data_IF_493686518727
#
_entry.id   IF_493686518727
#
_cell.length_a   1.000
_cell.length_b   1.000
_cell.length_c   1.000
_cell.angle_alpha   90.00
_cell.angle_beta   90.00
_cell.angle_gamma   90.00
#
_symmetry.space_group_name_H-M   'P 1'
#
loop_
_entity.id
_entity.type
_entity.pdbx_description
1 polymer ?
#
# COMPACT_ATOMS: atom_id res chain seq x y z
N UNK A 1 45.48 2.08 2.84
CA UNK A 1 44.82 2.13 3.78
C UNK A 1 43.66 3.12 4.32
N UNK A 2 42.74 3.30 2.92
CA UNK A 2 41.77 3.94 2.79
C UNK A 2 40.25 4.58 4.06
N UNK A 3 40.18 5.36 4.80
CA UNK A 3 39.45 5.76 5.84
C UNK A 3 37.91 5.47 4.54
N UNK A 4 36.97 4.54 4.81
CA UNK A 4 35.68 4.06 4.71
C UNK A 4 35.02 4.98 5.86
N UNK A 5 34.97 6.50 5.36
CA UNK A 5 34.01 7.26 5.73
C UNK A 5 32.86 7.18 6.40
N UNK A 6 32.35 6.69 7.28
CA UNK A 6 30.97 6.13 7.92
C UNK A 6 30.06 7.06 7.17
N UNK A 7 29.56 5.87 5.91
CA UNK A 7 28.71 6.22 5.26
C UNK A 7 27.27 6.84 6.14
N UNK A 8 26.78 6.24 6.92
CA UNK A 8 25.85 6.32 7.74
C UNK A 8 26.17 8.18 8.72
N UNK A 9 27.17 8.62 8.42
CA UNK A 9 27.20 10.34 9.07
C UNK A 9 27.01 11.17 7.67
N UNK A 10 27.79 10.63 6.76
CA UNK A 10 27.46 11.54 5.50
C UNK A 10 26.32 11.45 4.87
N UNK A 11 25.72 10.53 4.66
CA UNK A 11 24.28 10.76 4.60
C UNK A 11 23.08 11.70 5.38
N UNK A 12 22.73 12.34 4.73
CA UNK A 12 21.36 13.48 4.98
C UNK A 12 20.47 13.33 4.28
N UNK A 13 19.00 12.62 4.17
CA UNK A 13 17.84 12.84 3.69
C UNK A 13 17.69 14.51 3.04
N UNK A 14 17.77 14.49 1.71
CA UNK A 14 17.42 15.87 0.73
C UNK A 14 15.98 16.32 1.53
N UNK A 15 15.94 17.74 1.71
CA UNK A 15 14.52 18.42 2.26
C UNK A 15 13.16 17.52 1.35
N UNK A 16 12.38 17.85 2.15
CA UNK A 16 10.88 17.55 1.93
C UNK A 16 10.79 17.97 0.69
N UNK A 17 10.22 17.85 -0.61
CA UNK A 17 9.71 19.06 -1.47
C UNK A 17 8.31 20.16 -0.29
N UNK A 18 8.51 21.35 -1.26
CA UNK A 18 7.97 22.62 -0.65
C UNK A 18 6.74 22.45 0.14
N UNK A 19 6.12 22.21 -0.54
CA UNK A 19 4.47 21.90 -0.78
C UNK A 19 4.02 21.15 0.34
N UNK A 20 5.05 20.23 0.97
CA UNK A 20 4.97 18.86 1.49
C UNK A 20 5.04 19.67 2.83
N UNK A 21 6.06 20.28 3.11
CA UNK A 21 6.04 20.97 4.33
C UNK A 21 5.42 22.12 4.78
N UNK A 22 5.10 22.71 4.10
CA UNK A 22 4.17 23.80 3.84
C UNK A 22 2.91 23.19 4.27
N UNK A 23 2.13 21.99 4.07
CA UNK A 23 0.58 21.29 4.71
C UNK A 23 1.27 20.95 5.84
N UNK A 24 2.42 20.67 6.19
CA UNK A 24 2.55 19.82 7.39
C UNK A 24 2.99 21.19 8.57
N UNK A 25 3.62 22.62 8.08
CA UNK A 25 3.76 23.50 8.75
C UNK A 25 2.12 24.19 9.19
N UNK A 26 1.33 24.44 8.22
CA UNK A 26 -0.17 24.70 8.62
C UNK A 26 -0.65 23.80 9.53
N UNK A 27 -0.53 22.39 9.12
CA UNK A 27 -0.87 21.51 10.19
C UNK A 27 -0.96 21.31 11.55
N UNK A 28 0.32 21.85 11.73
CA UNK A 28 1.21 22.07 12.94
C UNK A 28 0.08 22.14 14.02
N UNK A 29 -0.62 23.23 14.11
CA UNK A 29 -1.23 23.97 14.99
C UNK A 29 -2.95 23.74 15.08
N UNK A 30 -3.56 22.48 14.37
CA UNK A 30 -4.61 21.67 13.86
C UNK A 30 -4.61 20.38 15.09
N UNK A 31 -5.79 20.01 15.26
CA UNK A 31 -6.11 18.60 15.73
C UNK A 31 -5.83 17.62 14.59
N UNK A 32 -4.29 17.33 14.31
CA UNK A 32 -4.57 16.39 12.62
C UNK A 32 -4.86 15.04 12.90
N UNK A 33 -4.72 14.70 14.45
CA UNK A 33 -5.67 13.25 14.68
C UNK A 33 -6.90 13.21 14.84
N UNK A 34 -8.00 14.72 15.48
CA UNK A 34 -9.43 14.72 15.33
C UNK A 34 -9.70 14.80 13.57
N UNK A 35 -8.73 15.78 12.73
CA UNK A 35 -9.18 15.93 11.11
C UNK A 35 -8.97 14.53 10.28
N UNK A 36 -7.77 14.11 10.84
CA UNK A 36 -7.62 12.63 10.18
C UNK A 36 -7.06 11.23 10.43
N UNK A 37 -8.22 10.70 11.21
CA UNK A 37 -8.29 9.84 12.32
C UNK A 37 -7.51 8.29 12.02
N UNK A 38 -6.58 7.65 12.72
CA UNK A 38 -6.49 6.54 12.23
C UNK A 38 -7.07 5.39 13.12
N UNK A 39 -8.01 5.77 13.84
CA UNK A 39 -8.53 4.56 14.62
C UNK A 39 -9.31 3.61 14.06
N UNK A 40 -9.61 2.25 14.29
CA UNK A 40 -9.54 0.83 13.44
C UNK A 40 -10.84 1.04 13.38
N UNK A 41 -12.04 1.76 14.39
CA UNK A 41 -13.87 1.90 13.89
C UNK A 41 -13.90 2.96 12.73
N UNK A 42 -13.27 3.89 12.55
CA UNK A 42 -13.71 5.03 11.57
C UNK A 42 -13.12 4.52 10.56
N UNK A 43 -11.64 3.95 10.14
CA UNK A 43 -11.32 3.44 9.06
C UNK A 43 -12.17 2.16 8.48
N UNK A 44 -12.96 1.52 9.01
CA UNK A 44 -14.04 0.49 8.87
C UNK A 44 -14.90 1.14 8.84
N UNK A 45 -15.68 1.63 8.80
CA UNK A 45 -16.97 2.76 8.63
C UNK A 45 -16.58 3.47 7.83
N UNK A 46 -15.72 3.80 7.27
CA UNK A 46 -15.61 4.52 5.93
C UNK A 46 -15.12 3.72 4.98
N UNK A 47 -14.46 2.79 4.96
CA UNK A 47 -14.35 1.54 4.01
C UNK A 47 -15.83 0.84 3.76
N UNK A 48 -16.54 0.62 4.35
CA UNK A 48 -17.75 0.51 4.52
C UNK A 48 -18.85 1.03 3.61
N UNK A 49 -18.73 2.43 3.76
CA UNK A 49 -19.39 3.62 3.24
C UNK A 49 -19.14 3.48 2.40
N UNK A 50 -17.47 3.60 1.61
CA UNK A 50 -17.34 3.96 0.30
C UNK A 50 -17.18 2.87 -0.58
N UNK A 51 -17.58 1.52 0.27
CA UNK A 51 -17.68 0.42 -0.93
C UNK A 51 -19.03 0.20 -0.87
N UNK A 52 -20.00 0.47 0.34
CA UNK A 52 -21.36 -0.11 0.22
C UNK A 52 -20.86 -2.08 0.72
N UNK A 53 -20.16 -1.96 1.06
CA UNK A 53 -20.07 -3.70 1.74
C UNK A 53 -19.49 -3.66 2.53
N UNK A 54 -20.05 -4.94 3.67
CA UNK A 54 -19.96 -4.82 5.19
C UNK A 54 -19.20 -5.80 5.53
N UNK A 55 -18.90 -6.99 5.07
CA UNK A 55 -18.17 -8.39 5.20
C UNK A 55 -16.89 -8.67 4.58
N UNK A 56 -16.15 -8.52 5.80
CA UNK A 56 -15.13 -8.97 5.35
C UNK A 56 -14.49 -9.93 5.65
N UNK A 57 -14.97 -11.52 6.07
CA UNK A 57 -14.56 -12.75 5.96
C UNK A 57 -14.53 -13.04 7.39
N UNK A 58 -13.21 -13.73 7.29
CA UNK A 58 -13.13 -14.03 8.45
C UNK A 58 -12.36 -12.85 9.34
N UNK A 59 -11.91 -13.07 10.76
CA UNK A 59 -11.31 -12.28 12.01
C UNK A 59 -10.56 -12.22 12.05
N UNK A 60 -9.25 -12.97 11.81
CA UNK A 60 -8.16 -13.35 11.71
C UNK A 60 -7.06 -11.99 11.57
N UNK A 61 -7.54 -10.89 10.58
CA UNK A 61 -7.28 -9.99 10.08
C UNK A 61 -7.32 -9.04 11.01
N UNK A 62 -8.29 -9.05 12.22
CA UNK A 62 -9.04 -8.06 12.31
C UNK A 62 -7.80 -7.08 13.83
N UNK A 63 -6.99 -8.15 14.77
CA UNK A 63 -6.68 -8.08 15.63
C UNK A 63 -5.07 -7.24 15.46
N UNK A 64 -4.64 -7.99 14.08
CA UNK A 64 -2.81 -7.30 13.82
C UNK A 64 -3.50 -6.25 12.64
N UNK A 65 -4.16 -5.81 12.38
CA UNK A 65 -4.81 -4.27 11.85
C UNK A 65 -5.11 -3.22 12.78
N UNK A 66 -5.66 -3.59 13.79
CA UNK A 66 -5.98 -3.09 15.03
C UNK A 66 -4.50 -2.40 16.00
N UNK A 67 -3.89 -3.50 16.11
CA UNK A 67 -2.57 -2.94 16.47
C UNK A 67 -1.63 -1.76 15.66
N UNK A 68 -1.41 -2.04 14.17
CA UNK A 68 -1.51 -1.47 13.44
C UNK A 68 -1.96 -0.19 13.70
N UNK A 69 -3.32 0.12 13.44
CA UNK A 69 -4.25 0.87 13.93
C UNK A 69 -3.57 1.91 14.77
N UNK A 70 -3.49 1.11 15.83
CA UNK A 70 -3.10 1.85 17.19
C UNK A 70 -1.87 2.54 16.99
N UNK A 71 -0.93 2.18 16.94
CA UNK A 71 0.60 2.07 16.46
C UNK A 71 0.95 3.57 15.74
N UNK A 72 0.01 3.81 14.70
CA UNK A 72 -0.08 4.60 13.96
C UNK A 72 -0.88 5.87 14.49
N UNK A 73 -2.24 5.97 14.88
CA UNK A 73 -3.33 6.93 15.24
C UNK A 73 -2.18 7.53 16.52
N UNK A 74 -1.21 6.81 18.10
CA UNK A 74 -0.99 7.07 19.04
C UNK A 74 0.07 7.89 19.01
N UNK A 75 1.38 8.30 19.60
CA UNK A 75 2.44 8.60 19.98
C UNK A 75 3.84 8.34 18.85
N UNK A 76 3.28 7.05 19.17
CA UNK A 76 4.69 6.16 19.03
C UNK A 76 5.21 6.17 16.86
N UNK A 77 4.23 6.25 16.45
CA UNK A 77 4.84 6.65 14.81
C UNK A 77 4.71 7.93 14.65
N UNK A 78 4.59 9.29 16.00
CA UNK A 78 4.90 10.77 15.66
C UNK A 78 4.79 11.24 14.23
N UNK A 79 3.60 10.79 13.66
CA UNK A 79 2.98 11.11 12.30
C UNK A 79 2.26 12.51 12.28
N UNK A 80 3.42 13.71 11.20
CA UNK A 80 2.61 15.03 10.83
C UNK A 80 1.33 14.48 10.10
N UNK A 81 1.12 15.53 9.15
CA UNK A 81 -0.19 15.80 8.80
C UNK A 81 -0.66 15.04 7.22
N UNK A 82 0.85 15.30 7.29
CA UNK A 82 0.73 14.96 5.36
C UNK A 82 1.06 12.91 5.57
N UNK A 83 1.84 12.24 6.59
CA UNK A 83 1.75 11.48 7.47
C UNK A 83 0.66 10.80 7.43
N UNK A 84 -0.17 11.48 8.30
CA UNK A 84 -1.15 10.60 8.63
C UNK A 84 -2.31 10.37 7.43
N UNK A 85 -2.11 11.31 6.66
CA UNK A 85 -2.93 11.78 4.81
C UNK A 85 -2.73 10.29 4.27
N UNK A 86 -1.76 9.93 3.93
CA UNK A 86 -1.16 8.52 3.68
C UNK A 86 -1.41 7.14 4.31
N UNK A 87 -0.99 7.44 5.74
CA UNK A 87 -1.43 6.59 6.41
C UNK A 87 -2.73 5.94 6.06
N UNK A 88 -3.85 7.20 6.19
CA UNK A 88 -5.52 6.25 6.38
C UNK A 88 -5.71 6.50 4.85
N UNK A 89 -5.10 6.67 4.06
CA UNK A 89 -5.25 6.93 2.32
C UNK A 89 -4.93 5.35 1.78
N UNK A 90 -3.30 4.82 2.69
CA UNK A 90 -3.47 3.07 2.37
C UNK A 90 -4.50 2.31 3.25
N UNK A 91 -4.40 2.66 4.21
CA UNK A 91 -5.59 1.56 5.65
C UNK A 91 -6.71 1.43 4.83
N UNK A 92 -7.93 2.65 4.53
CA UNK A 92 -8.68 2.36 3.25
C UNK A 92 -8.89 1.99 2.51
N UNK A 93 -7.33 2.05 1.71
CA UNK A 93 -7.26 1.28 0.03
C UNK A 93 -7.25 -0.40 0.44
N UNK A 94 -6.62 -0.65 1.84
CA UNK A 94 -6.57 -2.38 1.84
C UNK A 94 -7.76 -2.49 2.10
N UNK A 95 -8.14 -2.08 2.95
CA UNK A 95 -9.62 -2.69 3.41
C UNK A 95 -11.16 -2.18 2.99
N UNK A 96 -11.00 -1.78 2.05
CA UNK A 96 -11.59 -2.02 0.75
C UNK A 96 -11.38 -2.89 -0.49
N UNK A 97 -9.83 -2.89 -0.19
CA UNK A 97 -9.60 -4.11 -1.11
C UNK A 97 -9.88 -5.72 -0.50
N UNK A 98 -10.27 -5.56 0.77
CA UNK A 98 -10.62 -7.07 1.39
C UNK A 98 -12.18 -6.85 1.42
N UNK A 99 -12.77 -6.05 1.53
CA UNK A 99 -14.28 -6.04 1.40
C UNK A 99 -14.79 -6.15 -0.31
N UNK A 100 -13.68 -5.96 -1.45
CA UNK A 100 -14.20 -6.21 -2.46
C UNK A 100 -13.61 -7.76 -3.18
N UNK A 101 -12.56 -8.48 -2.41
CA UNK A 101 -12.28 -9.58 -2.68
C UNK A 101 -13.20 -10.58 -1.94
N UNK A 102 -13.66 -10.61 -0.51
CA UNK A 102 -15.05 -11.35 0.11
C UNK A 102 -16.61 -11.05 -0.73
N UNK A 103 -16.66 -9.87 -1.47
CA UNK A 103 -17.42 -10.01 -2.03
C UNK A 103 -17.85 -10.30 -3.34
N UNK A 104 -16.07 -10.65 -4.48
CA UNK A 104 -15.74 -11.31 -4.91
C UNK A 104 -15.87 -12.96 -5.30
N UNK A 105 -15.57 -13.40 -4.05
CA UNK A 105 -15.35 -14.63 -3.83
C UNK A 105 -17.09 -15.17 -3.42
N UNK A 106 -17.85 -14.19 -3.07
CA UNK A 106 -18.96 -14.68 -2.80
C UNK A 106 -19.82 -14.88 -4.32
N UNK A 107 -19.63 -14.18 -5.42
CA UNK A 107 -20.33 -13.34 -6.23
C UNK A 107 -19.55 -14.85 -7.33
N UNK A 108 -18.13 -15.39 -7.16
CA UNK A 108 -17.69 -15.88 -8.14
C UNK A 108 -17.07 -17.42 -7.05
N UNK A 109 -18.28 -18.28 -6.61
CA UNK A 109 -17.19 -19.51 -5.83
C UNK A 109 -16.35 -20.56 -6.52
N UNK A 110 -16.40 -20.75 -8.07
CA UNK A 110 -15.29 -21.37 -8.92
C UNK A 110 -13.96 -20.84 -8.95
N UNK A 111 -13.98 -19.61 -7.89
CA UNK A 111 -12.23 -19.18 -7.74
C UNK A 111 -11.60 -19.85 -6.97
N UNK A 112 -12.47 -20.84 -5.92
CA UNK A 112 -12.29 -21.60 -4.92
C UNK A 112 -11.38 -23.31 -5.74
N UNK A 113 -12.31 -23.38 -6.71
CA UNK A 113 -11.50 -24.41 -7.63
C UNK A 113 -10.29 -24.72 -8.51
N UNK A 114 -9.72 -22.89 -8.85
CA UNK A 114 -8.71 -22.83 -9.08
C UNK A 114 -7.39 -22.93 -8.35
N UNK A 115 -6.66 -24.16 -9.19
CA UNK A 115 -5.38 -24.42 -8.94
C UNK A 115 -3.87 -23.82 -9.51
N UNK A 116 -3.08 -23.26 -8.78
CA UNK A 116 -1.86 -22.50 -8.62
C UNK A 116 -0.84 -24.12 -8.58
N UNK A 117 -0.42 -24.14 -9.59
CA UNK A 117 0.36 -25.10 -9.73
C UNK A 117 1.56 -24.72 -9.70
N UNK A 118 2.57 -25.08 -9.14
CA UNK A 118 4.59 -24.64 -9.02
C UNK A 118 4.37 -23.73 -9.12
N UNK A 119 4.00 -23.29 -7.87
CA UNK A 119 4.43 -21.57 -7.90
C UNK A 119 5.63 -20.93 -7.72
N UNK A 120 6.24 -19.92 -8.26
CA UNK A 120 7.99 -19.49 -7.60
C UNK A 120 7.41 -18.85 -6.82
N UNK A 121 8.12 -18.88 -5.60
CA UNK A 121 8.13 -18.31 -4.36
C UNK A 121 9.28 -17.80 -3.59
N UNK A 122 9.47 -16.23 -3.94
CA UNK A 122 10.71 -15.82 -3.77
C UNK A 122 10.71 -14.98 -2.33
N UNK A 123 11.61 -15.34 -1.65
CA UNK A 123 12.12 -14.73 0.15
C UNK A 123 13.06 -14.24 0.12
N UNK A 124 13.22 -13.33 0.55
CA UNK A 124 14.59 -12.75 1.26
C UNK A 124 14.89 -11.62 1.83
N UNK A 125 15.68 -11.27 2.86
CA UNK A 125 15.80 -10.38 2.90
C UNK A 125 15.93 -8.65 2.57
N UNK A 126 15.18 -7.33 2.84
CA UNK A 126 15.46 -6.50 2.07
C UNK A 126 16.88 -6.14 1.24
N UNK A 127 17.00 -5.82 0.14
CA UNK A 127 18.06 -5.33 -0.20
C UNK A 127 19.16 -6.74 -0.74
N UNK A 128 18.20 -8.10 -0.87
CA UNK A 128 19.11 -9.28 -1.29
C UNK A 128 19.11 -9.67 -2.82
N UNK A 129 19.11 -8.72 -3.29
CA UNK A 129 18.14 -8.80 -4.62
C UNK A 129 17.34 -9.45 -5.19
N UNK A 130 16.49 -9.70 -4.10
CA UNK A 130 14.99 -10.29 -4.86
C UNK A 130 14.40 -9.20 -5.78
N UNK A 131 14.74 -8.33 -5.84
CA UNK A 131 13.63 -7.40 -7.15
C UNK A 131 13.94 -7.82 -8.16
N UNK A 132 15.76 -8.19 -8.25
CA UNK A 132 16.01 -8.34 -9.84
C UNK A 132 15.82 -9.53 -10.02
N UNK A 133 15.52 -10.78 -8.78
CA UNK A 133 15.31 -12.25 -9.82
C UNK A 133 13.68 -12.07 -9.89
N UNK A 134 13.00 -11.40 -9.13
CA UNK A 134 11.41 -11.18 -9.65
C UNK A 134 11.28 -11.16 -10.94
N UNK A 135 11.77 -10.05 -10.76
CA UNK A 135 12.07 -9.11 -12.33
C UNK A 135 12.43 -10.03 -14.18
N UNK A 136 13.41 -10.64 -12.98
CA UNK A 136 14.31 -12.00 -14.52
C UNK A 136 13.37 -12.64 -14.98
N UNK A 137 12.55 -13.55 -13.64
CA UNK A 137 11.48 -14.29 -13.35
C UNK A 137 10.57 -14.18 -14.82
N UNK A 138 9.69 -12.86 -14.24
CA UNK A 138 8.66 -12.20 -15.31
C UNK A 138 9.02 -11.88 -16.41
N UNK A 139 10.51 -11.55 -16.83
CA UNK A 139 10.13 -11.31 -18.29
C UNK A 139 10.32 -12.56 -19.09
N UNK A 140 9.67 -13.48 -18.47
CA UNK A 140 9.09 -14.87 -19.79
C UNK A 140 7.37 -14.63 -19.93
N UNK A 141 6.92 -14.55 -20.77
CA UNK A 141 5.73 -14.05 -20.87
C UNK A 141 4.74 -15.19 -20.61
N UNK A 142 5.28 -17.21 -20.17
CA UNK A 142 4.45 -17.61 -19.80
C UNK A 142 4.25 -17.81 -18.26
N UNK A 143 5.15 -16.46 -17.43
CA UNK A 143 4.94 -16.59 -15.66
C UNK A 143 4.20 -15.43 -15.67
N UNK A 144 2.95 -15.59 -14.87
CA UNK A 144 2.44 -14.53 -14.27
C UNK A 144 3.04 -14.08 -13.02
N UNK A 145 3.14 -12.78 -13.00
CA UNK A 145 3.44 -12.23 -12.09
C UNK A 145 2.15 -11.18 -11.58
N UNK A 146 2.60 -10.87 -10.26
CA UNK A 146 1.63 -9.87 -9.56
C UNK A 146 1.76 -8.13 -9.99
N UNK A 147 1.64 -7.56 -10.97
CA UNK A 147 1.54 -6.12 -11.06
C UNK A 147 1.21 -5.39 -9.79
N UNK A 148 1.91 -4.68 -9.47
CA UNK A 148 1.68 -3.38 -8.19
C UNK A 148 0.12 -3.18 -8.48
N UNK A 149 0.28 -2.78 -9.69
CA UNK A 149 -1.05 -1.75 -9.88
C UNK A 149 -2.50 -3.00 -9.31
N UNK A 150 -2.31 -4.53 -9.55
CA UNK A 150 -3.29 -5.74 -9.25
C UNK A 150 -3.41 -5.87 -8.11
N UNK A 151 -1.83 -5.73 -6.91
CA UNK A 151 -1.61 -5.98 -5.85
C UNK A 151 -2.79 -4.24 -4.61
N UNK A 152 -2.45 -3.22 -5.89
CA UNK A 152 -3.53 -2.01 -5.10
C UNK A 152 -4.66 -2.39 -4.95
N UNK A 153 -5.32 -2.81 -6.27
CA UNK A 153 -6.59 -2.65 -6.63
C UNK A 153 -6.77 -4.26 -7.40
N UNK A 154 -6.97 -5.34 -6.38
CA UNK A 154 -7.50 -6.58 -6.97
C UNK A 154 -8.63 -7.12 -7.51
N UNK A 155 -9.88 -5.96 -7.28
CA UNK A 155 -10.80 -6.41 -7.75
C UNK A 155 -12.05 -5.38 -8.43
N UNK A 156 -12.46 -5.70 -9.83
CA UNK A 156 -12.68 -6.82 -10.16
C UNK A 156 -11.27 -7.48 -10.62
N UNK A 157 -11.25 -9.18 -10.54
CA UNK A 157 -9.92 -9.85 -11.30
C UNK A 157 -10.08 -8.84 -12.89
N UNK A 158 -8.66 -8.68 -13.57
CA UNK A 158 -8.93 -8.18 -14.52
C UNK A 158 -8.69 -9.39 -15.81
N UNK A 159 -9.73 -9.01 -16.52
CA UNK A 159 -9.91 -9.34 -17.78
C UNK A 159 -8.75 -9.80 -19.01
N UNK A 160 -8.44 -10.86 -19.15
CA UNK A 160 -7.45 -11.09 -20.33
C UNK A 160 -7.54 -10.22 -22.17
N UNK A 161 -8.44 -9.63 -22.44
CA UNK A 161 -9.04 -9.02 -23.16
C UNK A 161 -8.91 -7.48 -23.42
N UNK A 162 -8.92 -7.04 -21.50
CA UNK A 162 -8.59 -5.77 -21.34
C UNK A 162 -7.27 -5.74 -20.61
N UNK A 163 -6.60 -6.22 -20.27
CA UNK A 163 -5.14 -6.61 -19.82
C UNK A 163 -4.56 -5.30 -19.47
N UNK A 164 -3.89 -5.26 -20.93
CA UNK A 164 -3.41 -4.01 -21.23
C UNK A 164 -3.66 -3.18 -20.64
N UNK A 165 -5.08 -2.34 -21.03
CA UNK A 165 -5.87 -1.14 -21.25
C UNK A 165 -6.68 -0.83 -20.17
N UNK A 166 -6.13 -1.99 -18.97
CA UNK A 166 -7.08 -1.72 -17.17
C UNK A 166 -6.34 -0.40 -16.83
N UNK A 167 -7.67 0.29 -16.41
CA UNK A 167 -7.99 1.39 -16.15
C UNK A 167 -7.31 1.57 -14.43
N UNK A 168 -7.07 0.29 -14.05
CA UNK A 168 -6.67 0.62 -12.33
C UNK A 168 -4.99 0.68 -12.46
N UNK A 169 -4.97 0.41 -13.74
CA UNK A 169 -3.22 0.25 -14.24
C UNK A 169 -2.55 1.44 -14.36
N UNK A 170 -3.27 2.82 -14.74
CA UNK A 170 -2.92 4.14 -15.07
C UNK A 170 -3.65 4.69 -13.68
N UNK A 171 -4.47 4.38 -13.09
CA UNK A 171 -4.90 4.95 -11.49
C UNK A 171 -3.95 4.66 -10.52
N UNK A 172 -3.16 3.46 -10.52
CA UNK A 172 -1.79 2.50 -9.66
C UNK A 172 -0.45 3.69 -9.92
N UNK A 173 -0.62 4.01 -11.35
CA UNK A 173 1.05 4.62 -11.76
C UNK A 173 0.78 6.12 -11.47
N UNK A 174 -0.50 6.67 -11.23
CA UNK A 174 -0.87 8.31 -10.92
C UNK A 174 -0.58 8.26 -8.97
N UNK A 175 -1.23 7.35 -8.32
CA UNK A 175 -0.53 7.46 -6.87
C UNK A 175 0.39 7.36 -6.40
N UNK A 176 1.46 6.06 -7.23
CA UNK A 176 3.24 6.53 -7.33
C UNK A 176 3.99 7.15 -7.55
N UNK A 177 2.76 8.24 -9.06
CA UNK A 177 3.80 9.55 -8.90
C UNK A 177 3.70 10.21 -8.05
N UNK A 178 2.44 10.58 -7.42
CA UNK A 178 1.91 11.04 -6.38
C UNK A 178 2.89 11.08 -4.95
N UNK A 179 3.10 9.64 -4.30
CA UNK A 179 4.11 8.97 -3.51
C UNK A 179 5.55 10.09 -3.72
N UNK A 180 6.05 9.54 -5.12
CA UNK A 180 7.46 9.90 -5.40
C UNK A 180 7.38 11.35 -5.12
N UNK A 181 6.55 12.24 -5.48
CA UNK A 181 6.28 13.80 -5.56
C UNK A 181 6.35 13.96 -3.97
N UNK A 182 5.85 13.01 -2.89
CA UNK A 182 6.24 13.39 -1.60
C UNK A 182 7.38 12.98 -0.89
N UNK A 183 8.21 11.97 -0.89
CA UNK A 183 9.76 11.49 -1.00
C UNK A 183 9.90 12.45 -1.38
N UNK A 184 11.37 12.67 -0.62
CA UNK A 184 12.70 12.62 -1.40
C UNK A 184 13.04 12.08 -2.42
N UNK A 185 14.06 12.71 -3.43
CA UNK A 185 14.46 11.57 -4.63
C UNK A 185 15.44 11.26 -3.73
N UNK A 186 15.84 9.74 -4.05
CA UNK A 186 16.93 8.74 -3.61
C UNK A 186 17.80 9.20 -5.18
N UNK A 187 19.10 10.16 -4.13
CA UNK A 187 20.40 10.31 -4.79
C UNK A 187 21.23 8.97 -5.30
#
# INVERSE_FOLDING_TARGET
>A
MSDIADRKKLWRPDPRPEWVQRINEEGYCMNIRGIVPLDPDSLIASARLSTGLSDFGAEDWREPFQALAYALDGEEAALNLMGRIRSRSELLMMLEARLRIEDAYKRHPEIDDEQIVQPFIVVGQGRAGTSFLVNTLGANPENGVIKHWEAMFPCPPPEAESYARDPRSARGHELIDQWNRVTPKFK
#
